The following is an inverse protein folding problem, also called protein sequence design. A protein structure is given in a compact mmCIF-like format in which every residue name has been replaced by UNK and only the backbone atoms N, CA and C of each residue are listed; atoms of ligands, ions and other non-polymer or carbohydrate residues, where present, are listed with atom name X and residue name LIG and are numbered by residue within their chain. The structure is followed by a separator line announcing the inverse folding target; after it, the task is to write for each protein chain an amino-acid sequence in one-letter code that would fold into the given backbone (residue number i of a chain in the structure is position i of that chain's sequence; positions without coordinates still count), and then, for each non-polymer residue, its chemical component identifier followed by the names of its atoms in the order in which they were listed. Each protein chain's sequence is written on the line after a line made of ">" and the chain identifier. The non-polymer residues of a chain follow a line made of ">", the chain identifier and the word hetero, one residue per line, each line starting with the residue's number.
data_IF_942376202747
#
_entry.id   IF_942376202747
#
_cell.length_a   1.000
_cell.length_b   1.000
_cell.length_c   1.000
_cell.angle_alpha   90.00
_cell.angle_beta   90.00
_cell.angle_gamma   90.00
#
_symmetry.space_group_name_H-M   'P 1'
#
loop_
_entity.id
_entity.type
_entity.pdbx_description
1 polymer ?
#
# COMPACT_ATOMS: atom_id res chain seq x y z
N UNK A 1 -2.96 16.25 -25.35
CA UNK A 1 -1.26 16.62 -24.97
C UNK A 1 -0.38 15.46 -25.87
N UNK A 2 0.53 14.90 -25.82
CA UNK A 2 1.32 13.57 -26.21
C UNK A 2 1.74 13.17 -24.92
N UNK A 3 1.80 12.01 -23.90
CA UNK A 3 2.22 11.16 -23.24
C UNK A 3 3.64 11.65 -23.22
N UNK A 4 3.91 11.38 -21.95
CA UNK A 4 5.67 11.27 -22.16
C UNK A 4 5.36 9.90 -21.41
N UNK A 5 6.95 9.37 -21.97
CA UNK A 5 7.25 7.50 -22.36
C UNK A 5 8.22 7.43 -21.71
N UNK A 6 8.53 6.16 -20.56
CA UNK A 6 10.41 6.07 -20.45
C UNK A 6 9.92 4.25 -19.79
N UNK A 7 11.53 3.71 -19.49
CA UNK A 7 11.34 2.55 -19.23
C UNK A 7 12.05 2.18 -17.79
N UNK A 8 11.58 1.74 -16.55
CA UNK A 8 12.40 1.63 -15.27
C UNK A 8 12.85 -0.30 -16.10
N UNK A 9 13.62 -0.37 -15.24
CA UNK A 9 14.53 -1.72 -14.86
C UNK A 9 13.85 -1.99 -13.15
N UNK A 10 13.70 -3.59 -12.84
CA UNK A 10 13.81 -3.50 -11.72
C UNK A 10 14.93 -4.78 -11.19
N UNK A 11 15.17 -4.79 -9.90
CA UNK A 11 15.87 -5.79 -9.40
C UNK A 11 14.79 -7.12 -9.88
N UNK A 12 15.76 -8.26 -10.37
CA UNK A 12 14.67 -8.98 -10.50
C UNK A 12 14.59 -10.51 -8.59
N UNK A 13 13.71 -11.32 -8.71
CA UNK A 13 12.54 -11.48 -9.59
C UNK A 13 11.43 -10.18 -9.40
N UNK A 14 11.16 -9.59 -10.71
CA UNK A 14 9.81 -8.72 -10.11
C UNK A 14 8.40 -9.25 -11.29
N UNK A 15 7.74 -9.47 -10.64
CA UNK A 15 6.09 -9.66 -11.63
C UNK A 15 5.16 -8.44 -11.12
N UNK A 16 4.63 -7.60 -11.94
CA UNK A 16 3.76 -6.27 -12.03
C UNK A 16 2.13 -7.04 -11.66
N UNK A 17 2.31 -8.13 -12.52
CA UNK A 17 0.77 -8.28 -12.12
C UNK A 17 0.41 -9.29 -11.37
N UNK A 18 1.39 -10.03 -10.29
CA UNK A 18 1.10 -9.96 -8.48
C UNK A 18 1.43 -9.05 -7.90
N UNK A 19 1.94 -8.30 -8.16
CA UNK A 19 2.26 -7.16 -6.96
C UNK A 19 1.09 -5.86 -7.43
N UNK A 20 0.43 -5.78 -8.44
CA UNK A 20 -0.67 -4.77 -8.73
C UNK A 20 -1.88 -5.69 -8.59
N UNK A 21 -1.88 -6.33 -8.94
CA UNK A 21 -3.10 -6.97 -8.79
C UNK A 21 -4.39 -7.29 -7.42
N UNK A 22 -3.59 -7.18 -6.20
CA UNK A 22 -4.32 -7.08 -5.11
C UNK A 22 -4.03 -5.34 -4.70
N UNK A 23 -3.04 -4.89 -4.84
CA UNK A 23 -3.14 -3.16 -4.64
C UNK A 23 -3.94 -2.16 -4.99
N UNK A 24 -4.21 -2.48 -6.33
CA UNK A 24 -5.07 -2.02 -7.46
C UNK A 24 -6.44 -2.68 -7.72
N UNK A 25 -6.71 -3.55 -7.13
CA UNK A 25 -8.66 -3.92 -7.13
C UNK A 25 -9.25 -2.98 -7.16
N UNK A 26 -9.01 -1.67 -6.90
CA UNK A 26 -10.28 -0.44 -6.23
C UNK A 26 -10.69 0.26 -7.64
N UNK A 27 -11.30 1.31 -7.32
CA UNK A 27 -12.27 2.26 -8.47
C UNK A 27 -11.21 2.89 -9.26
N UNK A 28 -11.59 2.69 -10.90
CA UNK A 28 -10.77 2.88 -11.91
C UNK A 28 -10.38 4.04 -12.29
N UNK A 29 -11.10 5.41 -11.25
CA UNK A 29 -10.93 6.80 -11.39
C UNK A 29 -10.06 6.89 -10.30
N UNK A 30 -9.33 6.50 -9.66
CA UNK A 30 -8.37 6.16 -8.56
C UNK A 30 -6.94 5.77 -8.58
N UNK A 31 -7.11 4.10 -8.71
CA UNK A 31 -6.24 3.48 -8.56
C UNK A 31 -6.40 1.98 -9.63
N UNK A 32 -5.95 1.13 -10.20
CA UNK A 32 -6.33 0.10 -10.78
C UNK A 32 -5.77 -0.79 -11.62
N UNK A 33 -5.79 -2.01 -11.57
CA UNK A 33 -4.89 -3.06 -12.21
C UNK A 33 -5.93 -4.01 -13.20
N UNK A 34 -5.68 -3.59 -14.89
CA UNK A 34 -6.19 -4.33 -15.27
C UNK A 34 -5.97 -4.87 -17.08
N UNK A 35 -5.92 -6.16 -17.05
CA UNK A 35 -5.38 -6.35 -18.17
C UNK A 35 -4.26 -6.27 -18.72
N UNK A 36 -2.92 -6.34 -17.49
CA UNK A 36 -1.92 -6.68 -17.80
C UNK A 36 -1.62 -4.76 -17.44
N UNK A 37 -1.91 -3.64 -16.93
CA UNK A 37 -2.22 -2.51 -17.26
C UNK A 37 -2.83 -1.92 -16.05
N UNK A 38 -1.15 -1.32 -14.87
CA UNK A 38 -1.70 -0.16 -13.93
C UNK A 38 -1.76 0.95 -14.27
N UNK A 39 -3.00 1.33 -12.76
CA UNK A 39 -2.75 3.20 -13.57
C UNK A 39 -3.31 3.68 -12.21
N UNK A 40 -2.58 4.97 -11.95
CA UNK A 40 -3.00 5.90 -10.85
C UNK A 40 -2.87 7.51 -10.98
N UNK A 41 -3.43 8.26 -10.57
CA UNK A 41 -3.33 9.52 -10.28
C UNK A 41 -2.44 9.73 -9.36
N UNK A 42 -1.38 10.40 -9.50
CA UNK A 42 0.00 10.84 -8.64
C UNK A 42 -0.23 12.44 -8.44
N UNK A 43 0.20 12.66 -7.24
CA UNK A 43 0.65 14.37 -7.39
C UNK A 43 1.96 14.45 -7.11
N UNK A 44 2.32 15.26 -8.20
CA UNK A 44 3.70 15.53 -8.64
C UNK A 44 3.90 17.09 -7.99
N UNK A 45 4.93 17.10 -7.50
CA UNK A 45 4.71 18.86 -6.70
C UNK A 45 3.39 19.12 -6.85
N UNK A 46 3.32 20.85 -7.54
CA UNK A 46 1.89 20.83 -7.87
C UNK A 46 1.11 20.39 -8.55
N UNK A 47 1.37 19.61 -9.72
CA UNK A 47 0.52 19.09 -10.24
C UNK A 47 -0.13 17.71 -10.82
N UNK A 48 -0.69 17.32 -11.21
CA UNK A 48 -1.72 15.57 -10.99
C UNK A 48 -1.23 15.01 -12.15
N UNK A 49 -0.41 14.00 -12.50
CA UNK A 49 -0.23 13.26 -13.13
C UNK A 49 -1.02 11.67 -13.10
N UNK A 50 -1.47 11.58 -13.93
CA UNK A 50 -2.26 9.74 -14.39
C UNK A 50 -0.61 9.23 -14.99
N UNK A 51 -0.69 8.39 -14.18
CA UNK A 51 0.34 7.14 -14.48
C UNK A 51 -0.08 6.07 -15.08
N UNK A 52 0.23 5.74 -16.15
CA UNK A 52 0.13 4.29 -16.59
C UNK A 52 1.17 3.30 -16.74
N UNK A 53 1.31 1.80 -16.47
CA UNK A 53 2.41 1.19 -16.48
C UNK A 53 2.09 -0.15 -16.75
N UNK A 54 2.95 -0.43 -17.49
CA UNK A 54 2.67 -2.14 -18.24
C UNK A 54 4.19 -2.46 -17.94
N UNK A 55 4.32 -4.22 -18.03
CA UNK A 55 5.54 -4.69 -18.39
C UNK A 55 6.22 -5.05 -19.74
N UNK A 56 7.29 -5.28 -19.49
CA UNK A 56 7.84 -5.14 -20.84
C UNK A 56 8.44 -6.11 -20.88
N UNK A 57 9.50 -6.79 -19.30
CA UNK A 57 10.19 -7.73 -19.59
C UNK A 57 9.46 -8.82 -18.93
N UNK A 58 10.24 -9.67 -19.01
CA UNK A 58 10.43 -11.15 -17.83
C UNK A 58 10.49 -10.89 -16.34
N UNK A 59 10.06 -12.11 -15.63
CA UNK A 59 10.12 -11.87 -14.31
C UNK A 59 11.70 -11.71 -13.69
N UNK A 60 12.68 -12.57 -14.52
CA UNK A 60 14.40 -12.31 -13.96
C UNK A 60 14.76 -11.29 -15.08
N UNK A 61 13.98 -10.87 -15.66
CA UNK A 61 14.69 -9.50 -16.45
C UNK A 61 13.61 -8.26 -16.34
N UNK A 62 13.08 -7.75 -15.33
CA UNK A 62 11.83 -7.04 -15.29
C UNK A 62 12.18 -6.36 -15.86
N UNK A 63 11.26 -5.31 -16.72
CA UNK A 63 11.76 -4.10 -17.23
C UNK A 63 9.72 -3.59 -17.62
N UNK A 64 9.84 -2.17 -16.89
CA UNK A 64 8.16 -1.58 -16.91
C UNK A 64 8.56 -0.23 -17.84
N UNK A 65 7.27 -0.28 -18.71
CA UNK A 65 7.07 0.90 -19.65
C UNK A 65 6.34 1.80 -18.62
N UNK A 66 6.60 3.37 -18.18
CA UNK A 66 5.63 4.07 -17.74
C UNK A 66 5.45 5.32 -18.32
N UNK A 67 3.83 5.25 -19.34
CA UNK A 67 3.53 6.16 -19.21
C UNK A 67 3.27 7.51 -18.23
N UNK A 68 3.22 8.58 -18.93
CA UNK A 68 2.65 9.75 -17.82
C UNK A 68 1.98 11.14 -18.49
N UNK A 69 0.54 11.40 -18.31
CA UNK A 69 0.03 12.28 -18.56
C UNK A 69 -0.23 12.94 -17.63
N UNK A 70 -0.41 13.86 -18.58
CA UNK A 70 -0.73 15.66 -17.62
C UNK A 70 -1.24 16.45 -18.36
N UNK A 71 -1.98 17.31 -17.75
CA UNK A 71 -2.51 18.63 -18.15
C UNK A 71 -1.74 19.73 -19.20
N UNK A 72 -0.31 19.80 -18.05
CA UNK A 72 0.57 20.48 -18.98
C UNK A 72 1.69 19.77 -19.10
N UNK A 73 2.94 20.47 -19.60
CA UNK A 73 3.65 19.86 -20.43
C UNK A 73 4.94 18.96 -19.04
N UNK A 74 5.33 18.14 -19.61
CA UNK A 74 6.10 17.58 -17.26
C UNK A 74 7.19 18.19 -18.16
N UNK A 75 7.93 18.55 -17.22
CA UNK A 75 9.47 18.68 -17.19
C UNK A 75 10.73 17.78 -16.82
N UNK A 76 11.71 17.54 -17.66
CA UNK A 76 12.41 16.66 -17.15
C UNK A 76 12.73 15.96 -15.65
N UNK A 77 13.04 16.93 -15.07
CA UNK A 77 13.27 17.00 -13.70
C UNK A 77 11.71 16.27 -12.89
N UNK A 78 10.62 16.57 -13.27
CA UNK A 78 9.43 15.64 -12.86
C UNK A 78 9.50 14.90 -13.60
N UNK A 79 9.98 14.18 -14.33
CA UNK A 79 9.83 12.45 -15.14
C UNK A 79 10.98 12.08 -14.19
N UNK A 80 11.81 12.66 -13.78
CA UNK A 80 12.86 11.54 -12.49
C UNK A 80 12.00 11.84 -11.41
N UNK A 81 12.04 12.41 -10.89
CA UNK A 81 10.67 12.28 -9.77
C UNK A 81 9.28 11.26 -9.66
N UNK A 82 9.11 11.35 -10.72
CA UNK A 82 7.93 10.24 -10.94
C UNK A 82 8.05 9.34 -10.70
N UNK A 83 9.44 8.44 -12.04
CA UNK A 83 10.33 7.41 -11.87
C UNK A 83 10.73 7.03 -10.54
N UNK A 84 11.33 8.03 -9.24
CA UNK A 84 11.34 7.66 -8.30
C UNK A 84 10.21 7.22 -7.58
N UNK A 85 8.91 7.64 -7.68
CA UNK A 85 7.55 7.26 -6.74
C UNK A 85 7.23 6.09 -7.33
N UNK A 86 7.32 5.95 -8.63
CA UNK A 86 6.96 4.09 -9.08
C UNK A 86 7.79 2.94 -8.45
N UNK A 87 9.34 3.41 -8.58
CA UNK A 87 10.28 2.60 -8.22
C UNK A 87 9.92 2.43 -6.77
N UNK A 88 9.26 3.42 -5.56
CA UNK A 88 8.78 3.23 -4.32
C UNK A 88 7.81 2.76 -4.14
N UNK A 89 7.10 2.81 -4.81
CA UNK A 89 5.56 2.21 -4.78
C UNK A 89 5.57 0.69 -4.80
N UNK A 90 6.11 0.14 -6.31
CA UNK A 90 6.56 -1.20 -6.27
C UNK A 90 7.49 -1.66 -5.75
N UNK A 91 8.27 -1.02 -4.99
CA UNK A 91 9.72 -1.48 -4.33
C UNK A 91 10.64 -2.13 -5.40
N UNK A 92 10.78 -1.71 -6.56
CA UNK A 92 11.55 -2.18 -7.58
C UNK A 92 13.02 -2.85 -7.31
N UNK A 93 13.50 -1.41 -6.24
CA UNK A 93 14.92 -1.90 -6.25
C UNK A 93 15.30 -2.76 -4.81
N UNK A 94 14.18 -3.18 -4.45
CA UNK A 94 13.98 -4.72 -3.23
C UNK A 94 14.58 -5.79 -4.13
N UNK A 95 15.68 -5.95 -3.41
CA UNK A 95 16.34 -7.55 -3.33
C UNK A 95 15.32 -8.58 -2.70
N UNK A 96 14.79 -9.27 -3.37
CA UNK A 96 13.62 -10.06 -2.42
C UNK A 96 14.47 -11.60 -2.46
N UNK A 97 15.75 -11.90 -3.23
CA UNK A 97 16.10 -12.95 -3.04
C UNK A 97 16.45 -13.99 -1.34
N UNK A 98 17.20 -12.71 -0.48
CA UNK A 98 17.66 -12.87 0.96
C UNK A 98 15.75 -13.58 1.77
N UNK A 99 14.93 -12.81 1.42
CA UNK A 99 13.42 -13.23 1.73
C UNK A 99 13.60 -14.72 1.42
N UNK A 100 13.71 -15.21 -0.13
CA UNK A 100 13.45 -16.39 -0.22
C UNK A 100 14.52 -17.55 0.22
N UNK A 101 15.55 -16.95 0.59
CA UNK A 101 16.64 -17.98 1.14
C UNK A 101 16.26 -18.24 2.60
N UNK A 102 15.50 -17.25 3.25
CA UNK A 102 15.55 -16.82 4.73
C UNK A 102 14.59 -17.94 5.21
N UNK A 103 13.50 -18.00 4.26
CA UNK A 103 12.39 -18.81 4.28
C UNK A 103 12.36 -20.30 3.73
N UNK A 104 13.39 -20.78 3.19
CA UNK A 104 13.45 -21.56 2.40
C UNK A 104 13.46 -22.76 3.52
N UNK A 105 13.45 -23.23 4.34
CA UNK A 105 13.27 -24.11 5.22
C UNK A 105 12.10 -24.59 5.94
N UNK A 106 11.02 -23.61 5.49
CA UNK A 106 9.41 -23.49 5.42
C UNK A 106 8.89 -24.26 4.28
N UNK A 107 8.48 -25.17 4.41
CA UNK A 107 7.71 -25.89 3.22
C UNK A 107 6.48 -25.68 2.78
N UNK A 108 5.89 -24.32 3.38
CA UNK A 108 4.60 -23.75 3.32
C UNK A 108 5.31 -22.43 1.91
N UNK A 109 6.23 -21.69 2.95
CA UNK A 109 6.47 -20.87 2.23
C UNK A 109 6.95 -20.75 1.22
N UNK A 110 7.73 -21.96 1.04
CA UNK A 110 8.55 -22.22 0.04
C UNK A 110 7.54 -22.87 -1.21
N UNK A 111 6.36 -22.97 -1.02
CA UNK A 111 5.34 -23.96 -1.83
C UNK A 111 4.69 -22.46 -2.66
N UNK A 112 4.81 -21.43 -1.35
CA UNK A 112 3.80 -20.17 -1.49
C UNK A 112 4.54 -19.40 -2.39
N UNK A 113 6.21 -18.92 -2.42
CA UNK A 113 6.56 -18.38 -3.37
C UNK A 113 6.87 -19.19 -4.58
N UNK A 114 7.26 -20.36 -4.97
CA UNK A 114 7.22 -21.15 -6.39
C UNK A 114 5.84 -20.30 -7.07
N UNK A 115 4.95 -20.21 -6.43
CA UNK A 115 3.46 -19.68 -7.24
C UNK A 115 3.41 -18.27 -7.25
N UNK A 116 4.23 -17.44 -6.31
CA UNK A 116 3.73 -16.22 -6.35
C UNK A 116 5.60 -15.58 -6.52
N UNK A 117 6.45 -16.02 -7.03
CA UNK A 117 8.14 -15.76 -7.87
C UNK A 117 7.33 -13.86 -8.01
N UNK A 118 8.75 -13.41 -7.85
CA UNK A 118 8.54 -11.82 -8.07
C UNK A 118 7.47 -10.73 -7.39
N UNK A 119 6.19 -11.50 -6.38
CA UNK A 119 5.74 -10.71 -5.80
C UNK A 119 7.00 -9.78 -5.03
N UNK A 120 6.45 -8.34 -5.16
CA UNK A 120 6.97 -7.49 -3.93
C UNK A 120 5.71 -6.70 -3.40
N UNK A 121 5.56 -6.40 -2.34
CA UNK A 121 4.74 -5.88 -1.20
C UNK A 121 4.74 -4.56 -2.36
N UNK A 122 3.61 -3.66 -2.30
CA UNK A 122 3.41 -2.16 -3.29
C UNK A 122 3.29 -1.70 -2.08
N UNK A 123 3.60 -0.32 -2.15
CA UNK A 123 3.31 0.86 -0.77
C UNK A 123 2.48 1.75 -1.17
N UNK A 124 1.69 2.70 -0.79
CA UNK A 124 0.96 3.87 -0.69
C UNK A 124 2.00 4.86 -1.16
N UNK A 125 2.00 6.01 -1.91
CA UNK A 125 2.49 7.08 -2.16
C UNK A 125 2.92 7.64 -1.36
N UNK A 126 2.52 7.96 -0.19
CA UNK A 126 2.86 8.64 1.44
C UNK A 126 2.34 7.75 2.54
N UNK A 127 2.71 7.80 4.01
CA UNK A 127 2.39 7.53 5.40
C UNK A 127 1.31 8.12 5.66
N UNK A 128 1.11 9.46 4.88
CA UNK A 128 -0.64 9.97 5.43
C UNK A 128 -1.60 8.68 4.80
N UNK A 129 -1.27 8.35 3.39
CA UNK A 129 -2.03 7.74 3.04
C UNK A 129 -2.70 6.68 3.82
N UNK A 130 -1.09 5.57 4.02
CA UNK A 130 -1.45 4.46 4.78
C UNK A 130 -2.17 4.72 5.96
N UNK A 131 -2.00 5.74 6.72
CA UNK A 131 -2.40 6.17 7.85
C UNK A 131 -3.76 6.22 8.00
N UNK A 132 -4.42 7.46 7.20
CA UNK A 132 -5.91 7.52 6.64
C UNK A 132 -6.49 6.10 6.12
N UNK A 133 -6.26 5.37 5.09
CA UNK A 133 -6.55 4.17 4.76
C UNK A 133 -6.61 2.66 6.01
N UNK A 134 -5.21 2.71 7.00
CA UNK A 134 -5.79 1.82 7.99
C UNK A 134 -6.65 2.10 9.15
N UNK A 135 -7.03 3.84 9.31
CA UNK A 135 -7.87 4.17 10.08
C UNK A 135 -9.30 4.08 9.44
N UNK A 136 -9.63 4.17 8.32
CA UNK A 136 -10.80 3.74 7.71
C UNK A 136 -10.99 2.22 7.86
N UNK A 137 -9.98 1.52 7.54
CA UNK A 137 -10.11 -0.20 7.61
C UNK A 137 -10.76 -0.39 9.47
N UNK A 138 -10.44 0.21 10.19
CA UNK A 138 -10.64 -0.10 11.64
C UNK A 138 -11.94 -1.23 11.56
N UNK A 139 -12.22 -1.73 12.15
CA UNK A 139 -13.34 -2.95 12.25
C UNK A 139 -14.32 -2.62 11.25
N UNK A 140 -13.73 -2.95 10.09
CA UNK A 140 -15.00 -3.03 8.20
C UNK A 140 -14.33 -4.05 7.91
N UNK A 141 -14.82 -4.50 7.16
CA UNK A 141 -14.60 -5.43 5.96
C UNK A 141 -13.93 -4.77 4.87
N UNK A 142 -13.28 -5.09 4.38
CA UNK A 142 -12.55 -4.70 3.08
C UNK A 142 -13.12 -3.91 2.03
N UNK A 143 -14.08 -4.77 1.77
CA UNK A 143 -15.36 -3.99 0.93
C UNK A 143 -15.51 -3.20 0.99
N UNK A 144 -16.21 -2.56 2.58
CA UNK A 144 -16.58 -1.58 3.14
C UNK A 144 -16.05 -0.50 3.51
N UNK A 145 -14.35 -0.61 3.52
CA UNK A 145 -13.53 -0.26 3.82
C UNK A 145 -13.40 0.83 2.55
N UNK A 146 -12.71 0.12 1.12
CA UNK A 146 -12.43 0.75 0.19
C UNK A 146 -13.99 1.32 -0.80
N UNK A 147 -14.92 1.12 0.10
CA UNK A 147 -16.47 1.86 -0.31
C UNK A 147 -16.41 3.50 0.10
N UNK A 148 -15.98 3.15 1.42
CA UNK A 148 -15.71 4.68 1.91
C UNK A 148 -14.72 5.24 2.06
N UNK A 149 -13.28 4.56 1.31
CA UNK A 149 -12.20 5.59 1.06
C UNK A 149 -12.45 5.47 -0.31
N UNK A 150 -12.78 5.19 -1.16
CA UNK A 150 -13.20 5.88 -2.91
C UNK A 150 -14.19 7.41 -2.72
N UNK A 151 -15.21 7.31 -1.89
CA UNK A 151 -15.87 8.31 -1.37
C UNK A 151 -15.41 9.10 -0.80
N UNK A 152 -14.16 9.25 0.35
CA UNK A 152 -13.69 10.31 0.55
C UNK A 152 -12.39 10.80 -0.46
N UNK A 153 -11.78 9.61 -1.47
CA UNK A 153 -10.68 10.60 -2.21
C UNK A 153 -11.60 11.32 -3.25
N UNK A 154 -12.84 10.69 -3.80
CA UNK A 154 -14.13 11.14 -4.73
C UNK A 154 -14.49 12.57 -4.29
N UNK A 155 -15.22 12.59 -3.05
CA UNK A 155 -15.25 13.91 -2.39
C UNK A 155 -14.23 14.89 -2.00
N UNK A 156 -13.28 14.62 -1.60
CA UNK A 156 -12.05 15.79 -1.24
C UNK A 156 -10.38 15.73 -1.78
N UNK A 157 -10.78 14.31 -2.67
CA UNK A 157 -8.97 14.18 -3.36
C UNK A 157 -9.21 15.70 -4.38
N UNK A 158 -7.79 15.94 -4.58
CA UNK A 158 -8.32 16.78 -5.89
C UNK A 158 -8.07 16.15 -7.53
N UNK A 159 -8.79 16.72 -8.64
CA UNK A 159 -9.18 15.79 -9.61
C UNK A 159 -8.17 16.14 -10.96
N UNK A 160 -7.88 15.42 -12.10
CA UNK A 160 -7.15 15.36 -13.25
C UNK A 160 -8.43 15.27 -14.06
N UNK A 161 -9.11 15.86 -15.26
CA UNK A 161 -9.57 15.57 -16.21
C UNK A 161 -8.67 15.23 -17.70
N UNK A 162 -8.84 13.63 -18.45
CA UNK A 162 -8.16 13.55 -19.26
C UNK A 162 -9.43 12.84 -19.98
N UNK A 163 -9.33 12.86 -21.45
CA UNK A 163 -10.01 12.20 -22.42
C UNK A 163 -11.75 12.27 -22.46
N UNK A 164 -11.61 13.11 -21.49
CA UNK A 164 -13.26 13.00 -21.04
C UNK A 164 -13.47 12.82 -19.76
N UNK A 165 -12.67 11.65 -19.19
CA UNK A 165 -12.79 10.89 -17.58
C UNK A 165 -11.73 11.78 -16.79
N UNK A 166 -12.67 11.49 -15.85
CA UNK A 166 -12.04 12.19 -14.76
C UNK A 166 -11.48 11.50 -13.57
N UNK A 167 -9.62 11.99 -13.05
CA UNK A 167 -9.11 10.38 -11.86
C UNK A 167 -8.86 11.27 -11.03
N UNK A 168 -8.77 10.57 -9.66
CA UNK A 168 -8.99 11.41 -8.65
C UNK A 168 -7.63 10.70 -7.88
N UNK A 169 -7.14 11.70 -7.15
CA UNK A 169 -5.61 12.07 -6.29
C UNK A 169 -6.28 11.49 -4.98
N UNK A 170 -5.60 11.17 -4.27
CA UNK A 170 -5.74 11.05 -2.79
C UNK A 170 -5.72 12.24 -2.42
N UNK A 171 -6.42 12.63 -1.40
CA UNK A 171 -6.53 14.20 -0.43
C UNK A 171 -5.42 14.06 -0.06
N UNK A 172 -4.54 15.55 0.42
CA UNK A 172 -3.19 15.33 1.43
C UNK A 172 -3.98 16.11 2.93
N UNK A 173 -3.32 16.57 3.81
CA UNK A 173 -3.88 16.96 5.25
C UNK A 173 -4.69 18.02 5.09
N UNK A 174 -4.02 19.16 3.86
CA UNK A 174 -4.87 20.70 3.45
C UNK A 174 -5.72 20.41 2.85
N UNK A 175 -6.32 19.08 2.51
CA UNK A 175 -7.67 18.73 1.70
C UNK A 175 -8.89 18.66 2.99
N UNK A 176 -8.13 18.03 4.41
CA UNK A 176 -9.12 17.33 5.28
C UNK A 176 -8.89 18.40 6.35
N UNK A 177 -8.47 18.71 6.61
CA UNK A 177 -8.01 19.41 8.06
C UNK A 177 -9.00 20.72 8.34
N UNK A 178 -9.84 20.79 7.47
CA UNK A 178 -10.61 22.18 7.76
C UNK A 178 -12.23 21.77 7.32
N UNK A 179 -12.33 20.35 6.96
CA UNK A 179 -13.87 20.09 6.81
C UNK A 179 -14.75 20.35 7.79
N UNK A 180 -15.95 20.35 7.68
CA UNK A 180 -16.75 20.10 8.90
C UNK A 180 -16.77 18.46 9.49
N UNK A 181 -17.12 17.90 10.31
CA UNK A 181 -17.04 16.56 10.47
C UNK A 181 -18.18 15.87 9.51
N UNK A 182 -19.33 16.41 9.54
CA UNK A 182 -20.82 15.72 8.99
C UNK A 182 -20.08 15.87 7.12
N UNK A 183 -19.57 16.39 6.55
CA UNK A 183 -19.05 16.14 5.21
C UNK A 183 -18.09 15.17 5.29
N UNK A 184 -16.88 14.38 6.22
CA UNK A 184 -16.07 13.09 6.02
C UNK A 184 -17.42 11.94 6.50
N UNK A 185 -18.23 12.25 7.60
CA UNK A 185 -19.67 11.11 7.84
C UNK A 185 -20.23 11.17 6.76
N UNK A 186 -20.69 11.87 5.81
CA UNK A 186 -21.72 11.75 4.55
C UNK A 186 -20.96 10.54 3.74
N UNK A 187 -19.53 10.89 4.00
CA UNK A 187 -18.80 9.33 2.94
C UNK A 187 -18.92 8.07 3.60
N UNK A 188 -19.49 8.09 5.22
CA UNK A 188 -19.75 6.43 5.29
C UNK A 188 -18.65 6.57 6.89
N UNK A 189 -18.04 7.65 6.71
CA UNK A 189 -17.51 7.35 8.30
C UNK A 189 -17.91 7.42 9.67
N UNK A 190 -17.34 6.77 10.71
CA UNK A 190 -18.20 6.97 11.74
C UNK A 190 -17.53 8.18 12.71
N UNK A 191 -18.52 9.14 13.35
CA UNK A 191 -17.95 9.96 13.73
C UNK A 191 -16.91 10.40 14.51
N UNK A 192 -16.11 9.43 15.15
CA UNK A 192 -14.30 9.45 15.88
C UNK A 192 -13.63 9.16 14.66
N UNK A 193 -13.78 8.00 13.57
CA UNK A 193 -13.06 7.86 12.20
C UNK A 193 -13.15 9.10 11.36
N UNK A 194 -13.77 10.14 11.41
CA UNK A 194 -14.02 11.59 11.12
C UNK A 194 -13.26 12.55 12.17
N UNK A 195 -12.93 12.61 13.03
CA UNK A 195 -12.19 13.46 14.28
C UNK A 195 -10.64 12.81 13.90
N UNK A 196 -10.47 11.45 13.70
CA UNK A 196 -9.19 11.22 13.87
C UNK A 196 -8.74 11.72 12.51
N UNK A 197 -9.15 11.42 11.78
CA UNK A 197 -9.10 12.25 10.16
C UNK A 197 -8.65 13.45 10.17
N UNK A 198 -9.56 14.21 10.69
CA UNK A 198 -9.65 15.70 10.86
C UNK A 198 -8.20 15.88 11.71
N UNK A 199 -8.15 15.60 12.94
CA UNK A 199 -7.47 15.78 13.49
C UNK A 199 -5.63 15.63 13.11
N UNK A 200 -5.86 13.90 12.91
CA UNK A 200 -4.26 13.91 12.11
C UNK A 200 -3.32 15.20 11.30
N UNK A 201 -4.87 15.93 10.37
CA UNK A 201 -4.29 16.52 9.02
C UNK A 201 -4.11 17.83 9.75
N UNK A 202 -5.14 18.19 11.02
CA UNK A 202 -4.33 19.18 11.36
C UNK A 202 -3.55 19.29 12.49
N UNK A 203 -2.51 18.04 13.04
CA UNK A 203 -1.49 17.79 13.68
C UNK A 203 -0.07 18.15 12.86
N UNK A 204 -0.66 17.67 11.79
CA UNK A 204 0.50 17.56 10.51
C UNK A 204 0.64 19.51 9.67
N UNK A 205 0.21 19.83 9.97
CA UNK A 205 -0.56 21.09 9.38
C UNK A 205 -0.31 22.07 10.35
N UNK A 206 0.10 21.85 11.54
CA UNK A 206 0.31 22.87 12.77
C UNK A 206 1.86 22.05 12.95
N UNK A 207 2.54 21.37 12.42
CA UNK A 207 3.73 20.70 12.89
C UNK A 207 3.73 20.16 14.53
N UNK A 208 2.91 19.81 14.57
CA UNK A 208 2.67 18.66 15.86
C UNK A 208 2.86 17.47 15.67
N UNK A 209 2.87 16.94 14.32
CA UNK A 209 3.29 15.66 13.76
C UNK A 209 4.21 15.55 12.72
N UNK A 210 5.25 15.12 12.73
CA UNK A 210 5.94 14.98 11.65
C UNK A 210 6.59 13.67 11.33
N UNK A 211 5.60 13.48 10.13
CA UNK A 211 5.87 11.89 9.48
C UNK A 211 6.99 11.69 8.77
N UNK A 212 7.48 12.97 8.17
CA UNK A 212 8.94 13.02 7.63
C UNK A 212 10.02 12.45 8.73
N UNK A 213 10.15 13.00 10.06
CA UNK A 213 11.04 12.42 11.18
C UNK A 213 10.26 11.33 11.13
N UNK A 214 9.24 10.32 11.57
CA UNK A 214 9.05 9.34 11.88
C UNK A 214 9.52 8.72 10.64
N UNK A 215 9.43 8.83 9.21
CA UNK A 215 10.20 8.10 8.22
C UNK A 215 12.37 7.90 8.09
N UNK A 216 12.39 8.41 8.89
CA UNK A 216 13.89 8.52 9.08
C UNK A 216 14.36 7.80 10.47
N UNK A 217 13.33 7.22 11.61
CA UNK A 217 13.78 6.34 12.55
C UNK A 217 14.19 5.05 12.00
N UNK A 218 15.42 4.50 12.43
CA UNK A 218 15.93 3.55 11.73
C UNK A 218 15.25 2.32 12.28
N UNK A 219 14.88 1.54 13.85
CA UNK A 219 14.06 1.05 14.08
C UNK A 219 12.57 1.07 14.09
N UNK A 220 11.83 -0.02 13.38
CA UNK A 220 9.98 -0.27 13.04
C UNK A 220 9.18 0.38 14.01
N UNK A 221 10.12 -0.81 15.37
CA UNK A 221 9.37 -0.60 16.92
C UNK A 221 9.57 1.44 17.13
N UNK A 222 10.57 1.61 16.99
CA UNK A 222 10.28 3.76 17.31
C UNK A 222 9.43 4.11 16.05
N UNK A 223 9.23 4.12 15.00
CA UNK A 223 7.77 4.52 14.17
C UNK A 223 6.47 3.90 14.76
N UNK A 224 6.09 2.92 15.15
CA UNK A 224 4.98 2.13 15.66
C UNK A 224 5.15 3.24 16.97
N UNK A 225 5.75 3.41 17.56
CA UNK A 225 5.33 4.21 18.88
C UNK A 225 5.26 5.46 19.17
N UNK A 226 5.76 6.07 17.59
CA UNK A 226 5.55 7.57 17.38
C UNK A 226 4.10 7.88 16.78
N UNK A 227 3.78 6.83 15.97
CA UNK A 227 2.60 6.80 15.78
C UNK A 227 1.54 6.22 16.03
N UNK A 228 1.82 5.48 17.48
CA UNK A 228 0.65 5.31 18.43
C UNK A 228 0.27 6.61 19.47
N UNK A 229 0.89 7.59 18.87
CA UNK A 229 0.96 8.88 19.83
C UNK A 229 -0.44 9.79 19.15
N UNK A 230 -0.60 9.50 18.05
CA UNK A 230 -1.59 9.63 17.53
C UNK A 230 -2.93 9.30 18.15
N UNK A 231 -3.88 10.37 18.14
CA UNK A 231 -5.23 10.16 18.44
C UNK A 231 -6.13 9.21 17.53
N UNK A 232 -6.24 7.98 18.02
CA UNK A 232 -7.19 6.86 17.03
C UNK A 232 -6.35 5.85 16.09
N UNK A 233 -4.89 6.00 16.51
CA UNK A 233 -3.86 5.51 16.01
C UNK A 233 -3.18 4.11 17.38
N UNK A 234 -3.63 2.91 16.93
CA UNK A 234 -3.40 1.93 18.00
C UNK A 234 -2.30 1.28 17.01
N UNK A 235 -1.60 0.13 17.53
CA UNK A 235 -0.41 -1.05 17.29
C UNK A 235 -0.53 -1.43 16.10
N UNK A 236 -2.64 -1.84 16.06
CA UNK A 236 -2.92 -2.74 14.94
C UNK A 236 -2.53 -1.37 13.37
N UNK A 237 -2.85 -0.30 13.36
CA UNK A 237 -2.85 0.56 12.29
C UNK A 237 -1.95 1.21 12.52
N UNK A 238 -1.02 1.54 13.29
CA UNK A 238 0.64 1.71 13.26
C UNK A 238 1.09 1.03 12.46
N UNK A 239 1.46 -0.29 13.16
CA UNK A 239 2.31 -1.22 11.98
C UNK A 239 1.62 -1.82 10.39
N UNK A 240 -0.06 -1.76 10.41
CA UNK A 240 -0.52 -1.40 8.89
C UNK A 240 0.04 -0.24 7.87
N UNK A 241 0.25 0.90 8.84
CA UNK A 241 0.89 2.18 8.14
C UNK A 241 2.31 2.14 8.04
N UNK A 242 3.25 1.29 8.61
CA UNK A 242 4.34 1.45 8.46
C UNK A 242 5.19 0.63 7.62
N UNK A 243 4.01 -0.74 7.56
CA UNK A 243 4.15 -1.72 6.40
C UNK A 243 3.81 -1.33 5.11
N UNK A 244 2.64 -0.56 4.98
CA UNK A 244 2.31 -0.79 3.60
C UNK A 244 2.62 1.11 3.25
N UNK A 245 3.14 2.27 4.50
CA UNK A 245 3.08 3.47 3.66
C UNK A 245 4.77 3.61 3.64
N UNK A 246 5.69 2.94 4.21
CA UNK A 246 7.22 3.23 4.62
C UNK A 246 7.77 1.43 3.94
N UNK A 247 7.09 0.43 3.58
CA UNK A 247 7.90 -0.81 3.15
C UNK A 247 8.52 -1.13 4.53
N UNK A 248 7.93 -1.23 5.41
CA UNK A 248 8.99 -1.78 6.64
C UNK A 248 8.67 -3.57 6.63
N UNK A 249 8.73 -4.44 6.16
CA UNK A 249 8.54 -5.62 5.97
C UNK A 249 8.92 -6.54 7.46
N UNK A 250 9.10 -6.37 8.44
CA UNK A 250 9.78 -6.50 9.77
C UNK A 250 8.09 -5.84 10.66
N UNK A 251 7.40 -5.24 10.07
CA UNK A 251 6.12 -4.66 10.56
C UNK A 251 5.31 -5.86 10.85
N UNK A 252 4.13 -6.59 11.51
CA UNK A 252 3.51 -7.42 11.77
C UNK A 252 2.15 -7.00 12.16
N UNK A 253 1.16 -6.60 11.28
CA UNK A 253 -0.15 -6.24 11.91
C UNK A 253 -0.62 -7.50 12.27
N UNK A 254 -0.32 -8.34 13.58
CA UNK A 254 -0.83 -9.83 14.01
C UNK A 254 -1.97 -9.63 14.20
N UNK A 255 -2.74 -8.52 15.01
CA UNK A 255 -3.93 -8.17 15.19
C UNK A 255 -5.04 -8.17 14.34
N UNK A 256 -4.80 -8.03 12.87
CA UNK A 256 -5.81 -8.56 11.47
C UNK A 256 -5.96 -9.07 11.43
N UNK A 257 -7.30 -9.48 11.25
CA UNK A 257 -7.91 -10.43 11.12
C UNK A 257 -8.08 -11.36 9.91
N UNK A 258 -8.13 -10.72 8.77
CA UNK A 258 -7.60 -11.39 7.94
C UNK A 258 -6.08 -12.42 7.53
N UNK A 259 -4.77 -11.45 8.27
CA UNK A 259 -3.54 -11.92 8.27
C UNK A 259 -3.89 -13.15 9.12
N UNK A 260 -4.67 -12.65 10.15
CA UNK A 260 -4.38 -14.47 10.70
C UNK A 260 -5.37 -15.40 10.52
N UNK A 261 -6.48 -15.27 9.76
CA UNK A 261 -7.06 -15.98 8.89
C UNK A 261 -6.39 -16.94 8.00
N UNK A 262 -5.31 -16.34 7.22
CA UNK A 262 -4.53 -16.50 6.08
C UNK A 262 -3.13 -17.55 6.99
N UNK A 263 -2.63 -17.20 8.27
CA UNK A 263 -1.93 -17.98 8.36
C UNK A 263 -2.88 -19.02 9.30
N UNK A 264 -3.70 -19.07 9.88
CA UNK A 264 -4.12 -20.24 10.13
C UNK A 264 -4.17 -21.31 9.38
N UNK A 265 -5.33 -20.82 8.04
CA UNK A 265 -5.20 -21.48 6.90
C UNK A 265 -4.19 -22.51 6.37
N UNK A 266 -2.75 -21.75 6.24
CA UNK A 266 -1.73 -22.43 5.72
C UNK A 266 -1.12 -23.13 7.24
N UNK A 267 -1.31 -23.17 8.42
CA UNK A 267 -0.36 -23.12 9.03
C UNK A 267 -0.98 -24.08 10.54
N UNK A 268 -2.10 -23.99 10.94
CA UNK A 268 -2.99 -24.52 11.43
C UNK A 268 -4.12 -24.96 11.16
N UNK A 269 -4.35 -25.41 9.94
CA UNK A 269 -6.17 -25.89 9.39
C UNK A 269 -7.24 -25.14 9.67
N UNK A 270 -7.26 -24.38 9.94
CA UNK A 270 -8.06 -23.22 9.85
C UNK A 270 -8.56 -23.33 10.78
N UNK A 271 -7.81 -23.54 12.15
CA UNK A 271 -8.46 -23.53 13.52
C UNK A 271 -7.74 -22.01 13.60
N UNK A 272 -8.93 -21.25 14.39
CA UNK A 272 -8.60 -19.56 14.96
C UNK A 272 -7.40 -19.78 15.87
N UNK A 273 -6.51 -18.67 15.32
CA UNK A 273 -5.29 -17.90 16.32
C UNK A 273 -5.61 -17.11 16.77
N UNK A 274 -5.32 -16.59 18.18
CA UNK A 274 -4.74 -14.93 18.72
C UNK A 274 -3.66 -14.77 17.81
N UNK A 275 -3.57 -13.10 17.79
CA UNK A 275 -2.55 -12.17 17.81
C UNK A 275 -1.01 -12.80 18.67
N UNK A 276 -1.09 -13.70 19.25
CA UNK A 276 0.42 -14.14 19.74
C UNK A 276 0.86 -15.01 19.22
N UNK A 277 -0.37 -16.30 19.06
CA UNK A 277 0.11 -17.10 18.19
C UNK A 277 0.65 -16.78 16.51
N UNK A 278 -0.06 -15.97 16.08
CA UNK A 278 0.45 -15.57 14.87
C UNK A 278 1.89 -14.97 14.99
N UNK A 279 1.83 -13.84 16.07
CA UNK A 279 3.17 -13.83 16.58
C UNK A 279 4.83 -14.64 16.08
N UNK A 280 3.58 -15.76 17.10
CA UNK A 280 4.91 -17.18 17.81
C UNK A 280 5.45 -17.33 16.21
N UNK A 281 4.49 -17.47 15.52
CA UNK A 281 4.54 -18.53 14.08
C UNK A 281 6.00 -17.84 12.85
N UNK A 282 5.13 -16.50 13.34
CA UNK A 282 5.86 -15.28 12.25
C UNK A 282 7.76 -15.03 12.47
N UNK A 283 8.07 -15.97 13.78
CA UNK A 283 9.23 -15.82 13.87
C UNK A 283 10.20 -16.85 13.41
N UNK A 284 9.51 -17.29 12.81
CA UNK A 284 10.37 -18.53 11.88
C UNK A 284 10.73 -17.55 10.61
N UNK A 285 10.31 -16.27 10.41
CA UNK A 285 10.40 -15.57 8.76
C UNK A 285 11.45 -14.55 9.42
N UNK A 286 11.59 -14.04 10.50
CA UNK A 286 12.75 -12.87 10.87
C UNK A 286 12.01 -11.86 10.95
N UNK A 287 13.16 -10.94 10.40
CA UNK A 287 13.11 -9.63 9.38
C UNK A 287 12.11 -9.39 8.51
N UNK A 288 11.58 -10.86 7.82
CA UNK A 288 10.52 -10.56 6.51
C UNK A 288 9.16 -11.30 7.13
N UNK A 289 8.96 -11.23 8.54
CA UNK A 289 7.83 -11.41 8.97
C UNK A 289 6.33 -10.93 8.49
N UNK A 290 6.52 -9.46 7.89
CA UNK A 290 5.67 -8.57 7.17
C UNK A 290 5.73 -9.01 6.23
N UNK A 291 6.63 -9.30 5.27
CA UNK A 291 6.26 -9.29 3.91
C UNK A 291 5.88 -11.04 3.36
N UNK A 292 6.15 -11.95 4.08
CA UNK A 292 5.65 -13.47 5.06
C UNK A 292 4.38 -13.51 5.07
N UNK A 293 3.64 -12.79 5.87
CA UNK A 293 2.14 -12.31 5.99
C UNK A 293 1.54 -11.66 4.76
N UNK A 294 2.29 -10.94 4.17
CA UNK A 294 1.80 -10.70 2.71
C UNK A 294 1.48 -11.55 1.83
N UNK A 295 2.67 -12.60 1.84
CA UNK A 295 2.70 -13.94 0.59
C UNK A 295 1.09 -14.77 1.28
N UNK A 296 1.10 -14.73 2.25
CA UNK A 296 0.28 -15.40 2.49
C UNK A 296 -1.25 -14.73 2.52
N UNK A 297 -1.39 -14.00 2.51
CA UNK A 297 -2.67 -13.16 2.62
C UNK A 297 -2.93 -13.18 1.14
N UNK A 298 -2.21 -12.89 0.24
CA UNK A 298 -2.16 -12.91 -1.24
C UNK A 298 -2.31 -14.31 -1.88
N UNK A 299 -1.69 -15.48 -1.23
CA UNK A 299 -1.84 -16.80 -1.60
C UNK A 299 -3.48 -17.59 -1.41
N UNK A 300 -4.24 -16.59 0.17
CA UNK A 300 -5.39 -17.24 0.30
C UNK A 300 -6.26 -16.27 -0.57
N UNK A 301 -6.16 -15.07 -0.97
CA UNK A 301 -7.04 -14.18 -1.81
C UNK A 301 -7.08 -14.62 -3.10
N UNK A 302 -5.77 -15.38 -3.53
CA UNK A 302 -5.83 -15.79 -4.76
C UNK A 302 -6.63 -17.96 -4.83
N UNK A 303 -7.01 -17.74 -3.60
CA UNK A 303 -7.38 -19.42 -3.40
C UNK A 303 -6.45 -20.24 -4.04
N UNK A 304 -5.13 -19.86 -3.74
CA UNK A 304 -3.49 -21.23 -3.39
C UNK A 304 -4.21 -22.38 -2.99
N UNK A 305 -4.18 -23.63 -3.73
CA UNK A 305 -3.73 -24.64 -2.90
C UNK A 305 -2.46 -25.04 -2.87
N UNK A 306 -2.07 -25.68 -1.81
CA UNK A 306 -0.40 -25.86 -1.73
C UNK A 306 -0.55 -26.98 -1.18
N UNK A 307 -1.21 -28.25 -0.98
CA UNK A 307 -1.94 -29.86 -0.32
C UNK A 307 -0.89 -30.35 -2.34
N UNK A 308 -0.50 -29.75 -3.09
CA UNK A 308 -0.01 -30.77 -4.41
C UNK A 308 1.86 -30.38 -4.74
#
# INVERSE_FOLDING_TARGET
>A
MKPSKFSISAVPPFNLDLSARIFADGDPQIRKYENGRFWQVLRNDNSLVLLTIESSGEVENPELVVEVRSKEEIASKNLKSISNMVINIFNLNMEINPFYVEVASDDIMKRIICRLQGLKNPITPTLFEALIDSIVEQQLSLKAAHSIENRVIKSFGPSISLDNEIYYAYPTPENLAFLELQELRNCGLSFRKAEYIRDLSLSILNHEMDLEGVKKLDKTEGMIDELCKIRGVGVWTAEMAVLRGLGRLDALPADDIGLRRSISHFYCGDVRISSDEARQIAQNWGKWRGLAGYYLIVADMMGLNIDN
#
